data_IF_962906785285
#
_entry.id   IF_962906785285
#
_cell.length_a   1.000
_cell.length_b   1.000
_cell.length_c   1.000
_cell.angle_alpha   90.00
_cell.angle_beta   90.00
_cell.angle_gamma   90.00
#
_symmetry.space_group_name_H-M   'P 1'
#
loop_
_entity.id
_entity.type
_entity.pdbx_description
1 polymer ?
#
# COMPACT_ATOMS: atom_id res chain seq x y z
N UNK A 1 32.54 -14.07 0.79
CA UNK A 1 31.62 -14.53 0.97
C UNK A 1 30.43 -13.60 0.49
N UNK A 2 30.14 -12.80 -0.58
CA UNK A 2 29.00 -11.80 -0.70
C UNK A 2 28.15 -11.81 -2.16
N UNK A 3 28.95 -12.81 -3.11
CA UNK A 3 28.49 -13.14 -4.23
C UNK A 3 26.97 -14.29 -4.26
N UNK A 4 27.81 -15.29 -2.98
CA UNK A 4 26.44 -15.88 -3.20
C UNK A 4 25.14 -15.82 -2.21
N UNK A 5 25.49 -15.09 -1.21
CA UNK A 5 24.15 -14.46 -0.10
C UNK A 5 23.40 -13.25 -0.95
N UNK A 6 24.06 -12.78 -1.58
CA UNK A 6 23.17 -11.81 -2.82
C UNK A 6 22.09 -12.27 -3.59
N UNK A 7 22.85 -13.32 -4.30
CA UNK A 7 21.94 -14.06 -5.28
C UNK A 7 20.68 -15.37 -4.71
N UNK A 8 20.93 -15.72 -3.42
CA UNK A 8 20.29 -16.40 -2.47
C UNK A 8 19.14 -15.43 -2.13
N UNK A 9 19.57 -14.38 -1.72
CA UNK A 9 18.53 -13.32 -1.36
C UNK A 9 17.56 -13.19 -2.08
N UNK A 10 18.04 -12.38 -3.55
CA UNK A 10 17.22 -12.12 -4.96
C UNK A 10 16.65 -13.22 -5.06
N UNK A 11 16.94 -14.71 -5.27
CA UNK A 11 15.56 -15.75 -5.40
C UNK A 11 15.11 -15.77 -4.78
N UNK A 12 15.15 -15.83 -3.35
CA UNK A 12 13.90 -15.77 -2.11
C UNK A 12 12.68 -14.38 -2.49
N UNK A 13 13.24 -13.72 -2.49
CA UNK A 13 12.62 -12.62 -2.47
C UNK A 13 11.41 -12.27 -4.23
N UNK A 14 12.12 -13.30 -5.14
CA UNK A 14 11.19 -13.32 -6.02
C UNK A 14 10.73 -14.00 -5.81
N UNK A 15 10.92 -15.66 -4.92
CA UNK A 15 9.93 -16.71 -5.08
C UNK A 15 8.62 -15.86 -4.33
N UNK A 16 8.83 -15.15 -2.94
CA UNK A 16 8.03 -14.83 -1.98
C UNK A 16 7.31 -13.40 -3.03
N UNK A 17 7.44 -12.72 -4.27
CA UNK A 17 6.39 -11.79 -4.71
C UNK A 17 5.30 -12.63 -5.47
N UNK A 18 6.18 -13.75 -5.96
CA UNK A 18 5.10 -14.55 -7.09
C UNK A 18 4.10 -15.55 -5.91
N UNK A 19 4.84 -15.95 -5.15
CA UNK A 19 3.37 -16.18 -4.05
C UNK A 19 2.33 -15.51 -3.65
N UNK A 20 2.75 -14.29 -3.50
CA UNK A 20 1.89 -12.92 -2.71
C UNK A 20 1.23 -13.13 -3.94
N UNK A 21 1.65 -12.56 -5.34
CA UNK A 21 0.38 -12.07 -6.39
C UNK A 21 0.13 -13.58 -6.46
N UNK A 22 0.60 -14.90 -6.81
CA UNK A 22 -0.57 -15.97 -6.66
C UNK A 22 -1.55 -16.21 -5.92
N UNK A 23 -1.71 -15.85 -4.15
CA UNK A 23 -2.23 -15.87 -3.24
C UNK A 23 -3.72 -15.14 -3.51
N UNK A 24 -3.12 -13.45 -4.08
CA UNK A 24 -3.78 -12.52 -4.50
C UNK A 24 -4.92 -13.28 -5.19
N UNK A 25 -4.59 -13.31 -6.81
CA UNK A 25 -5.09 -14.48 -8.15
C UNK A 25 -6.40 -15.30 -7.54
N UNK A 26 -5.63 -16.39 -6.87
CA UNK A 26 -6.04 -17.25 -5.94
C UNK A 26 -7.70 -16.82 -5.29
N UNK A 27 -7.56 -15.85 -4.31
CA UNK A 27 -8.68 -15.20 -3.82
C UNK A 27 -9.78 -14.71 -4.10
N UNK A 28 -8.89 -14.11 -5.28
CA UNK A 28 -9.60 -13.49 -6.16
C UNK A 28 -10.25 -14.43 -7.10
N UNK A 29 -10.26 -15.60 -7.88
CA UNK A 29 -10.96 -16.39 -8.17
C UNK A 29 -11.26 -17.72 -7.31
N UNK A 30 -11.66 -17.42 -5.90
CA UNK A 30 -11.79 -18.29 -5.17
C UNK A 30 -13.58 -18.35 -5.35
N UNK A 31 -14.53 -19.36 -5.56
CA UNK A 31 -15.73 -18.83 -5.85
C UNK A 31 -16.43 -19.52 -4.46
N UNK A 32 -17.47 -19.27 -4.03
CA UNK A 32 -18.43 -20.14 -2.96
C UNK A 32 -17.96 -19.97 -1.71
N UNK A 33 -18.58 -20.54 -1.00
CA UNK A 33 -18.73 -19.62 0.91
C UNK A 33 -18.20 -20.45 1.91
N UNK A 34 -17.30 -21.30 1.57
CA UNK A 34 -16.47 -22.42 2.72
C UNK A 34 -16.33 -21.09 3.76
N UNK A 35 -16.03 -21.84 4.68
CA UNK A 35 -15.09 -20.93 6.01
C UNK A 35 -14.10 -20.77 5.76
N UNK A 36 -13.39 -22.07 4.91
CA UNK A 36 -12.01 -21.80 4.82
C UNK A 36 -11.94 -20.39 3.38
N UNK A 37 -12.78 -20.37 2.82
CA UNK A 37 -12.53 -19.30 1.75
C UNK A 37 -13.03 -17.86 2.13
N UNK A 38 -14.02 -17.87 3.27
CA UNK A 38 -13.74 -16.54 4.11
C UNK A 38 -13.11 -16.24 5.10
N UNK A 39 -11.99 -16.95 5.03
CA UNK A 39 -10.66 -16.91 6.33
C UNK A 39 -9.71 -16.66 5.59
N UNK A 40 -9.69 -16.57 4.26
CA UNK A 40 -8.73 -16.64 2.64
C UNK A 40 -9.08 -15.08 2.76
N UNK A 41 -10.09 -14.85 2.70
CA UNK A 41 -10.40 -13.10 2.57
C UNK A 41 -10.34 -12.20 3.13
N UNK A 42 -10.39 -12.69 4.50
CA UNK A 42 -10.29 -11.92 5.90
C UNK A 42 -8.70 -11.51 6.02
N UNK A 43 -7.89 -12.65 5.56
CA UNK A 43 -6.65 -12.92 5.54
C UNK A 43 -5.98 -11.50 4.52
N UNK A 44 -6.34 -11.73 2.96
CA UNK A 44 -6.05 -11.06 2.24
C UNK A 44 -6.81 -9.57 2.16
N UNK A 45 -7.76 -9.13 2.47
CA UNK A 45 -8.38 -7.42 3.27
C UNK A 45 -7.52 -7.10 4.26
N UNK A 46 -7.27 -7.82 5.58
CA UNK A 46 -6.12 -6.71 6.61
C UNK A 46 -4.71 -6.85 5.99
N UNK A 47 -4.03 -7.69 5.18
CA UNK A 47 -2.73 -7.67 4.14
C UNK A 47 -2.97 -6.45 3.33
N UNK A 48 -4.02 -6.69 2.42
CA UNK A 48 -4.09 -5.56 1.62
C UNK A 48 -4.50 -4.04 2.23
N UNK A 49 -4.97 -3.77 3.28
CA UNK A 49 -4.89 -2.61 4.20
C UNK A 49 -3.49 -2.37 4.28
N UNK A 50 -2.54 -3.32 4.69
CA UNK A 50 -1.33 -3.07 5.61
C UNK A 50 -0.52 -2.33 4.01
N UNK A 51 -0.53 -2.68 2.53
CA UNK A 51 -0.08 -2.53 1.61
C UNK A 51 -0.64 -1.25 0.84
N UNK A 52 -1.57 -0.94 1.39
CA UNK A 52 -2.35 0.79 0.76
C UNK A 52 -1.85 1.31 1.86
N UNK A 53 -1.42 1.38 3.22
CA UNK A 53 -1.34 2.05 4.18
C UNK A 53 0.80 2.80 3.66
N UNK A 54 1.14 1.32 3.63
CA UNK A 54 2.63 1.30 3.06
C UNK A 54 2.51 2.48 1.35
N UNK A 55 1.81 2.07 0.75
CA UNK A 55 2.51 2.50 -0.92
C UNK A 55 1.48 4.07 -0.67
N UNK A 56 0.56 4.65 0.17
CA UNK A 56 0.55 6.25 0.65
C UNK A 56 1.98 6.36 1.48
N UNK A 57 2.23 6.21 2.30
CA UNK A 57 3.27 6.34 2.97
C UNK A 57 4.64 6.63 1.83
N UNK A 58 4.85 5.82 0.91
CA UNK A 58 5.91 5.62 0.13
C UNK A 58 5.84 7.00 -0.93
N UNK A 59 4.40 6.87 -1.40
CA UNK A 59 4.08 8.44 -2.33
C UNK A 59 4.38 9.46 -1.47
N UNK A 60 4.00 9.78 -0.13
CA UNK A 60 4.25 10.55 0.61
C UNK A 60 5.80 11.20 1.02
N UNK A 61 6.80 10.18 1.33
CA UNK A 61 8.19 10.30 1.54
C UNK A 61 8.52 10.42 -0.16
N UNK A 62 8.28 9.83 -1.18
CA UNK A 62 9.03 10.14 -2.42
C UNK A 62 8.78 10.82 -2.65
N UNK A 63 7.56 12.21 -3.17
CA UNK A 63 7.72 13.31 -3.00
C UNK A 63 8.55 14.30 -2.39
N UNK A 64 8.04 13.90 -1.21
CA UNK A 64 9.25 14.52 -0.12
C UNK A 64 10.74 14.72 -0.59
N UNK A 65 11.56 13.85 -1.15
CA UNK A 65 12.54 13.49 -1.37
C UNK A 65 12.77 14.21 -2.81
N UNK A 66 11.87 14.02 -3.77
CA UNK A 66 11.91 15.06 -4.70
C UNK A 66 11.80 16.16 -5.11
N UNK A 67 11.07 16.41 -4.40
CA UNK A 67 11.04 18.10 -4.22
C UNK A 67 12.62 18.95 -3.67
N UNK A 68 12.70 18.18 -2.69
CA UNK A 68 14.07 18.88 -2.21
C UNK A 68 15.36 18.31 -3.14
N UNK A 69 14.98 16.92 -4.18
CA UNK A 69 16.47 16.87 -4.93
C UNK A 69 16.41 17.94 -5.99
N UNK A 70 14.57 18.14 -6.65
CA UNK A 70 14.74 19.06 -7.64
C UNK A 70 15.08 20.79 -7.07
N UNK A 71 14.89 20.89 -6.11
CA UNK A 71 15.46 22.21 -5.40
C UNK A 71 17.10 22.54 -5.85
N UNK A 72 17.71 21.46 -4.87
CA UNK A 72 18.79 21.36 -4.92
C UNK A 72 19.58 21.19 -6.88
N UNK A 73 18.69 20.48 -8.04
CA UNK A 73 19.38 20.76 -9.07
C UNK A 73 18.80 22.12 -9.64
N UNK A 74 18.36 22.83 -9.35
CA UNK A 74 17.32 24.26 -9.86
C UNK A 74 18.51 24.91 -9.41
N UNK A 75 19.06 24.87 -8.17
CA UNK A 75 20.15 25.99 -7.27
C UNK A 75 21.47 25.70 -8.45
N UNK A 76 22.10 24.00 -8.43
CA UNK A 76 22.81 24.11 -8.78
C UNK A 76 23.09 24.05 -10.87
N UNK A 77 22.05 24.19 -11.37
CA UNK A 77 22.14 24.82 -13.16
C UNK A 77 21.79 22.80 -13.47
N UNK A 78 21.54 22.06 -12.60
CA UNK A 78 21.72 20.65 -13.54
C UNK A 78 20.13 20.43 -14.09
N UNK A 79 19.94 19.52 -14.30
CA UNK A 79 18.40 18.45 -15.07
C UNK A 79 18.16 18.13 -13.80
N UNK A 80 16.40 18.84 -14.26
CA UNK A 80 15.53 18.37 -13.20
C UNK A 80 15.75 16.88 -12.47
N UNK A 81 15.24 16.32 -11.82
CA UNK A 81 14.95 14.69 -11.55
C UNK A 81 13.66 14.06 -12.39
N UNK A 82 13.17 13.72 -12.87
CA UNK A 82 11.82 12.73 -12.82
C UNK A 82 10.97 12.53 -11.70
N UNK A 83 9.75 13.17 -12.10
CA UNK A 83 8.81 12.74 -10.63
C UNK A 83 8.32 11.45 -10.46
N UNK A 84 8.29 11.48 -9.11
CA UNK A 84 8.28 9.88 -8.90
C UNK A 84 7.07 9.01 -9.02
N UNK A 85 6.90 8.11 -9.19
CA UNK A 85 5.92 7.18 -9.74
C UNK A 85 5.94 6.11 -8.69
N UNK A 86 5.08 5.60 -9.05
CA UNK A 86 4.56 3.72 -8.69
C UNK A 86 5.02 2.73 -9.59
N UNK A 87 5.81 2.02 -9.01
CA UNK A 87 6.34 0.66 -9.72
C UNK A 87 6.16 -0.80 -9.72
N UNK A 88 6.62 -1.63 -10.36
CA UNK A 88 6.07 -2.74 -10.14
C UNK A 88 6.71 -3.21 -8.09
N UNK A 89 7.58 -2.66 -7.85
CA UNK A 89 8.37 -2.61 -6.69
C UNK A 89 7.02 -2.41 -5.36
N UNK A 90 6.35 -0.94 -6.06
CA UNK A 90 5.42 -0.67 -4.99
C UNK A 90 4.57 -1.36 -4.86
N UNK A 91 4.10 -2.19 -5.41
CA UNK A 91 2.77 -3.38 -5.37
C UNK A 91 3.06 -4.25 -4.22
N UNK A 92 4.58 -4.87 -3.93
CA UNK A 92 5.01 -5.58 -3.61
C UNK A 92 4.94 -5.19 -2.07
N UNK A 93 4.62 -5.32 -0.81
CA UNK A 93 4.91 -4.96 0.93
C UNK A 93 4.91 -6.13 2.12
N UNK A 94 6.08 -5.66 2.11
CA UNK A 94 6.54 -6.73 3.73
C UNK A 94 5.54 -6.64 4.73
N UNK A 95 4.65 -7.66 4.74
CA UNK A 95 3.63 -7.19 6.26
C UNK A 95 3.78 -8.59 7.31
N UNK A 96 3.64 -7.97 8.50
CA UNK A 96 3.90 -8.34 9.60
C UNK A 96 2.88 -9.73 10.40
N UNK A 97 2.85 -10.67 10.34
CA UNK A 97 1.67 -11.60 10.35
C UNK A 97 2.31 -11.99 11.99
N UNK A 98 1.15 -13.24 12.84
CA UNK A 98 1.29 -13.79 14.46
C UNK A 98 2.43 -14.39 13.67
N UNK A 99 2.30 -15.22 12.38
CA UNK A 99 3.47 -16.46 11.86
C UNK A 99 5.01 -15.80 11.36
N UNK A 100 4.49 -14.61 11.65
CA UNK A 100 6.15 -14.14 11.27
C UNK A 100 5.64 -13.26 9.98
N UNK A 101 6.91 -12.65 8.98
CA UNK A 101 6.56 -11.61 8.29
C UNK A 101 6.28 -12.21 6.88
N UNK A 102 5.46 -11.84 5.92
CA UNK A 102 5.19 -12.26 4.77
C UNK A 102 4.74 -11.48 3.87
N UNK A 103 5.08 -11.44 2.27
CA UNK A 103 4.79 -10.29 1.55
C UNK A 103 3.48 -10.27 1.17
N UNK A 104 2.51 -9.40 0.85
CA UNK A 104 1.50 -8.97 0.37
C UNK A 104 1.81 -8.22 -1.28
N UNK A 105 0.82 -8.12 -1.94
CA UNK A 105 0.36 -8.23 -3.20
C UNK A 105 -0.86 -7.48 -3.39
N UNK A 106 -0.83 -5.90 -4.00
CA UNK A 106 -1.63 -4.95 -4.73
C UNK A 106 -1.28 -4.95 -6.19
N UNK A 107 -2.59 -5.19 -6.85
CA UNK A 107 -2.38 -4.52 -8.63
C UNK A 107 -1.94 -3.31 -8.98
N UNK A 108 -0.93 -3.34 -9.68
CA UNK A 108 -0.45 -2.18 -10.28
C UNK A 108 -1.58 -0.64 -10.51
N UNK A 109 -2.34 -1.23 -10.94
CA UNK A 109 -3.52 0.26 -11.23
C UNK A 109 -4.17 0.79 -9.74
N UNK A 110 -4.12 -0.08 -8.84
CA UNK A 110 -4.78 0.31 -7.78
C UNK A 110 -3.23 0.78 -6.48
N UNK A 111 -2.22 0.39 -6.53
CA UNK A 111 -1.12 0.61 -5.87
C UNK A 111 -0.62 2.01 -6.70
N UNK A 112 -0.94 2.16 -7.78
CA UNK A 112 -0.86 3.65 -8.57
C UNK A 112 -1.78 4.67 -8.54
N UNK A 113 -3.16 3.97 -8.16
CA UNK A 113 -4.11 5.71 -7.12
C UNK A 113 -3.45 6.25 -5.71
N UNK A 114 -3.17 4.69 -4.98
CA UNK A 114 -2.94 4.94 -3.38
C UNK A 114 -1.17 5.90 -3.44
N UNK A 115 -0.55 5.88 -4.21
CA UNK A 115 0.94 6.27 -4.51
C UNK A 115 0.24 7.76 -4.70
N UNK A 116 -0.34 8.37 -6.09
CA UNK A 116 -0.30 9.10 -5.97
C UNK A 116 -1.58 10.29 -5.41
N UNK A 117 -2.55 9.44 -4.81
CA UNK A 117 -2.93 10.03 -3.71
C UNK A 117 -2.25 10.95 -2.18
N UNK A 118 -1.37 9.39 -2.13
CA UNK A 118 0.22 10.03 -1.25
C UNK A 118 0.80 11.67 -1.71
N UNK A 119 1.00 11.26 -2.55
CA UNK A 119 1.75 12.53 -3.29
C UNK A 119 0.77 13.76 -3.31
N UNK A 120 -0.08 13.83 -3.39
CA UNK A 120 -1.51 14.81 -3.35
C UNK A 120 -1.37 15.42 -2.33
N UNK A 121 -1.68 14.69 -1.09
CA UNK A 121 -1.34 14.74 -0.21
C UNK A 121 -0.18 15.08 0.50
N UNK A 122 1.00 15.29 0.19
CA UNK A 122 1.92 15.65 0.17
C UNK A 122 2.02 17.25 0.26
N UNK A 123 1.86 17.37 -1.17
CA UNK A 123 1.58 18.50 -2.03
C UNK A 123 0.29 19.51 -1.08
N UNK A 124 -0.56 18.68 -0.23
CA UNK A 124 -1.01 19.98 0.00
C UNK A 124 -2.70 19.76 -0.72
N UNK A 125 -2.59 19.42 -2.10
CA UNK A 125 -3.96 19.09 -2.46
C UNK A 125 -5.14 18.47 -2.34
N UNK A 126 -4.75 17.84 -1.37
CA UNK A 126 -5.74 16.79 -0.41
C UNK A 126 -5.40 17.10 0.78
N UNK A 127 -6.48 16.98 1.69
CA UNK A 127 -6.72 17.27 3.32
C UNK A 127 -6.62 15.60 3.58
N UNK A 128 -6.24 15.11 5.10
CA UNK A 128 -6.51 14.25 6.11
C UNK A 128 -8.00 13.51 5.25
N UNK A 129 -9.00 13.90 5.61
CA UNK A 129 -10.32 13.37 5.53
C UNK A 129 -10.44 12.88 4.20
N UNK A 130 -10.64 13.90 3.05
CA UNK A 130 -10.65 13.46 1.45
C UNK A 130 -9.30 12.53 1.30
N UNK A 131 -7.92 12.39 1.70
CA UNK A 131 -7.01 11.15 1.52
C UNK A 131 -7.90 9.98 1.92
N UNK A 132 -8.44 9.63 3.31
CA UNK A 132 -8.78 8.66 3.70
C UNK A 132 -10.45 8.08 2.56
N UNK A 133 -11.04 9.06 2.74
CA UNK A 133 -12.28 9.19 1.76
C UNK A 133 -11.82 8.39 0.43
N UNK A 134 -10.91 9.08 -0.20
CA UNK A 134 -10.70 8.34 -1.38
C UNK A 134 -9.71 6.99 -1.42
N UNK A 135 -8.95 7.00 -0.46
CA UNK A 135 -8.57 5.70 -0.25
C UNK A 135 -9.52 4.44 -0.14
N UNK A 136 -10.65 4.92 0.52
CA UNK A 136 -11.90 4.17 1.04
C UNK A 136 -12.39 3.55 0.36
N UNK A 137 -12.74 4.21 -1.33
CA UNK A 137 -13.10 4.01 -2.69
C UNK A 137 -12.16 3.18 -3.55
N UNK A 138 -10.89 3.94 -3.36
CA UNK A 138 -9.87 2.54 -3.92
C UNK A 138 -10.15 1.26 -3.25
N UNK A 139 -10.22 1.46 -2.08
CA UNK A 139 -10.39 0.19 -1.07
C UNK A 139 -11.40 -0.68 -1.28
N UNK A 140 -12.81 0.27 -1.52
CA UNK A 140 -13.98 -0.53 -2.05
C UNK A 140 -13.87 -1.11 -3.05
N UNK A 141 -13.48 -0.45 -4.29
CA UNK A 141 -12.92 -1.53 -5.51
C UNK A 141 -12.33 -2.47 -5.45
N UNK A 142 -10.99 -2.91 -5.00
CA UNK A 142 -10.76 -3.96 -4.07
C UNK A 142 -11.67 -5.35 -3.48
N UNK A 143 -12.43 -4.53 -2.60
CA UNK A 143 -13.27 -5.48 -2.10
C UNK A 143 -14.41 -5.98 -2.52
N UNK A 144 -14.67 -5.44 -4.09
CA UNK A 144 -15.45 -5.72 -4.76
C UNK A 144 -14.73 -7.17 -5.71
N UNK A 145 -13.67 -6.55 -5.84
CA UNK A 145 -12.76 -8.27 -6.71
C UNK A 145 -12.58 -8.87 -5.79
N UNK A 146 -12.63 -8.61 -4.80
CA UNK A 146 -12.14 -10.15 -3.25
C UNK A 146 -13.57 -10.99 -2.98
N UNK A 147 -14.52 -9.99 -3.57
CA UNK A 147 -15.50 -10.47 -3.19
C UNK A 147 -16.22 -10.36 -1.88
N UNK A 148 -15.80 -9.42 -1.08
CA UNK A 148 -15.50 -9.58 0.54
C UNK A 148 -17.23 -9.12 0.86
N UNK A 149 -18.29 -8.87 0.01
CA UNK A 149 -20.20 -8.58 0.49
C UNK A 149 -20.62 -9.74 0.76
N UNK A 150 -20.07 -11.17 -0.45
CA UNK A 150 -20.45 -12.35 -0.22
C UNK A 150 -20.40 -13.15 1.00
N UNK A 151 -19.61 -12.53 1.78
CA UNK A 151 -18.71 -13.25 3.17
C UNK A 151 -18.90 -12.37 4.84
N UNK A 152 -19.88 -11.45 4.75
CA UNK A 152 -19.88 -10.20 5.15
C UNK A 152 -18.46 -10.15 6.08
N UNK A 153 -17.54 -9.83 5.16
CA UNK A 153 -16.29 -9.75 5.85
C UNK A 153 -15.97 -7.86 5.96
N UNK A 154 -15.38 -7.32 7.18
CA UNK A 154 -15.40 -5.90 7.32
C UNK A 154 -14.32 -5.64 6.24
N UNK A 155 -14.74 -4.38 5.56
CA UNK A 155 -14.32 -3.36 4.58
C UNK A 155 -13.08 -3.12 5.17
N UNK A 156 -12.06 -3.13 3.33
CA UNK A 156 -10.76 -2.55 3.68
C UNK A 156 -10.66 -1.31 4.52
N UNK A 157 -10.43 -0.60 5.78
CA UNK A 157 -10.36 0.70 6.35
C UNK A 157 -8.40 1.06 6.27
N UNK A 158 -8.45 1.76 5.04
CA UNK A 158 -7.33 2.15 4.73
C UNK A 158 -6.79 3.43 5.36
N UNK A 159 -5.45 3.90 5.88
CA UNK A 159 -5.20 5.29 6.10
C UNK A 159 -5.93 5.73 7.45
N UNK A 160 -6.11 4.47 8.46
CA UNK A 160 -6.88 4.82 10.08
C UNK A 160 -5.78 5.59 10.59
N UNK A 161 -4.31 5.37 10.36
CA UNK A 161 -3.81 6.20 11.13
C UNK A 161 -3.58 7.94 10.54
N UNK A 162 -4.34 7.96 9.45
CA UNK A 162 -4.41 9.63 9.44
C UNK A 162 -5.67 10.27 10.54
N UNK A 163 -6.58 9.34 11.05
CA UNK A 163 -7.54 9.67 12.13
C UNK A 163 -7.50 9.69 13.22
N UNK A 164 -6.42 9.01 13.27
CA UNK A 164 -5.57 8.91 14.85
C UNK A 164 -5.10 10.07 15.16
N UNK A 165 -3.93 10.61 14.23
CA UNK A 165 -3.38 11.79 14.42
C UNK A 165 -3.98 13.03 14.40
N UNK A 166 -4.97 13.03 14.41
CA UNK A 166 -6.47 14.09 14.29
C UNK A 166 -7.02 14.16 15.42
N UNK A 167 -7.02 13.02 16.38
CA UNK A 167 -7.97 13.05 17.63
C UNK A 167 -7.00 13.28 18.34
N UNK A 168 -5.51 13.61 19.04
CA UNK A 168 -4.97 14.18 19.52
C UNK A 168 -4.54 15.56 20.04
N UNK A 169 -5.22 16.61 19.00
CA UNK A 169 -5.14 18.18 19.01
C UNK A 169 -6.15 18.70 19.94
N UNK A 170 -6.90 18.19 20.52
CA UNK A 170 -8.11 18.57 21.39
C UNK A 170 -8.17 18.20 22.81
N UNK A 171 -7.30 17.93 23.54
CA UNK A 171 -6.87 17.68 25.20
C UNK A 171 -6.34 18.96 26.02
N UNK A 172 -6.02 19.54 25.31
CA UNK A 172 -5.27 21.07 26.26
C UNK A 172 -5.62 22.44 26.65
N UNK A 173 -7.07 22.38 26.21
CA UNK A 173 -7.39 24.13 26.85
C UNK A 173 -7.81 23.81 28.32
N UNK A 174 -6.87 24.04 29.20
CA UNK A 174 -7.35 24.57 30.52
C UNK A 174 -6.65 26.02 30.64
#
# INVERSE_FOLDING_TARGET
MGLFDWVQSGDADAAQRSTAKKIFEQTVAAEGDSREKRALRVRQAVRIRVVMDKVFMSGTKAWAGYEESRMIAIAGGDDVPPSPAATEETCYQTVNTVNGQTMAYVPLEFATQVYELGVRYQKGEVDGMLAVNSCQDIANTLGDLLKLDLYAVQPILPLNFLLEDRGEVDEDVD
#
